data_IF_898128815355
#
_entry.id   IF_898128815355
#
_cell.length_a   1.000
_cell.length_b   1.000
_cell.length_c   1.000
_cell.angle_alpha   90.00
_cell.angle_beta   90.00
_cell.angle_gamma   90.00
#
_symmetry.space_group_name_H-M   'P 1'
#
loop_
_entity.id
_entity.type
_entity.pdbx_description
1 polymer ?
#
# COMPACT_ATOMS: atom_id res chain seq x y z
N UNK A 1 37.80 29.50 -9.85
CA UNK A 1 36.81 28.00 -10.44
C UNK A 1 36.08 27.66 -9.46
N UNK A 2 35.18 28.19 -9.48
CA UNK A 2 33.87 27.68 -8.74
C UNK A 2 32.47 28.23 -8.39
N UNK A 3 32.06 29.02 -9.97
CA UNK A 3 30.76 29.75 -9.41
C UNK A 3 29.63 28.86 -9.82
N UNK A 4 28.50 28.16 -9.00
CA UNK A 4 27.14 28.65 -9.10
C UNK A 4 26.70 28.55 -10.16
N UNK A 5 26.06 27.27 -10.53
CA UNK A 5 25.10 26.92 -11.04
C UNK A 5 24.20 25.53 -10.53
N UNK A 6 23.87 25.93 -9.39
CA UNK A 6 22.86 25.21 -8.53
C UNK A 6 21.54 25.20 -9.58
N UNK A 7 21.14 24.55 -10.61
CA UNK A 7 20.01 25.17 -11.89
C UNK A 7 18.75 24.02 -10.49
N UNK A 8 18.07 25.20 -9.75
CA UNK A 8 16.74 24.09 -9.34
C UNK A 8 15.92 23.55 -10.64
N UNK A 9 15.83 22.53 -11.13
CA UNK A 9 14.75 21.53 -11.26
C UNK A 9 14.07 21.67 -10.61
N UNK A 10 12.98 22.77 -10.48
CA UNK A 10 11.61 23.10 -10.12
C UNK A 10 10.43 22.50 -10.31
N UNK A 11 10.77 21.70 -11.29
CA UNK A 11 9.41 21.09 -12.14
C UNK A 11 8.55 19.65 -11.03
N UNK A 12 7.80 19.67 -10.43
CA UNK A 12 6.91 18.66 -10.19
C UNK A 12 7.20 17.72 -8.83
N UNK A 13 7.27 18.53 -7.83
CA UNK A 13 6.74 17.50 -6.57
C UNK A 13 5.16 17.65 -6.45
N UNK A 14 4.77 16.79 -7.55
CA UNK A 14 3.06 16.81 -7.15
C UNK A 14 2.76 15.88 -6.00
N UNK A 15 2.55 17.20 -5.20
CA UNK A 15 1.92 16.84 -3.91
C UNK A 15 0.70 15.80 -3.75
N UNK A 16 1.00 14.52 -3.27
CA UNK A 16 0.28 13.72 -2.97
C UNK A 16 -0.52 14.22 -1.87
N UNK A 17 -2.01 14.82 -2.22
CA UNK A 17 -2.64 15.28 -1.53
C UNK A 17 -3.49 13.85 -0.46
N UNK A 18 -2.89 14.13 0.57
CA UNK A 18 -3.43 13.07 1.83
C UNK A 18 -4.25 14.07 2.66
N UNK A 19 -4.99 15.28 2.48
CA UNK A 19 -6.09 15.27 3.03
C UNK A 19 -7.44 14.57 2.81
N UNK A 20 -7.47 13.96 3.78
CA UNK A 20 -8.57 13.26 4.66
C UNK A 20 -8.27 12.48 5.35
N UNK A 21 -8.39 12.13 6.63
CA UNK A 21 -8.74 10.96 7.50
C UNK A 21 -9.78 10.10 6.70
N UNK A 22 -10.27 10.09 5.62
CA UNK A 22 -11.29 9.26 5.22
C UNK A 22 -11.44 7.68 6.28
N UNK A 23 -12.46 7.82 7.14
CA UNK A 23 -13.24 6.74 7.84
C UNK A 23 -13.25 5.53 6.37
N UNK A 24 -13.39 5.46 6.22
CA UNK A 24 -13.12 4.48 4.82
C UNK A 24 -13.24 2.71 5.74
N UNK A 25 -14.04 2.38 5.98
CA UNK A 25 -15.07 1.10 6.10
C UNK A 25 -14.96 0.40 5.02
N UNK A 26 -13.42 0.54 4.22
CA UNK A 26 -13.24 -0.31 2.90
C UNK A 26 -13.77 -1.91 3.79
N UNK A 27 -15.29 -2.16 3.94
CA UNK A 27 -15.75 -3.40 3.63
C UNK A 27 -16.39 -3.00 2.47
N UNK A 28 -15.48 -2.79 1.65
CA UNK A 28 -16.15 -2.83 -0.26
C UNK A 28 -16.83 -4.62 0.21
N UNK A 29 -17.76 -5.25 0.35
CA UNK A 29 -18.45 -6.10 -0.26
C UNK A 29 -18.24 -6.13 -1.84
N UNK A 30 -17.37 -6.71 -2.24
CA UNK A 30 -17.03 -6.98 -3.82
C UNK A 30 -18.27 -8.05 -3.74
N UNK A 31 -19.48 -7.81 -4.22
CA UNK A 31 -20.43 -8.75 -4.34
C UNK A 31 -20.26 -9.23 -5.66
N UNK A 32 -19.13 -10.43 -5.51
CA UNK A 32 -19.16 -11.26 -6.75
C UNK A 32 -20.39 -12.21 -6.83
N UNK A 33 -20.91 -11.84 -7.86
CA UNK A 33 -21.93 -12.94 -8.46
C UNK A 33 -22.09 -13.83 -9.11
N UNK A 34 -21.16 -14.84 -8.13
CA UNK A 34 -21.32 -16.76 -8.41
C UNK A 34 -22.61 -16.85 -8.08
N UNK A 35 -23.30 -17.73 -9.16
CA UNK A 35 -24.85 -18.31 -8.88
C UNK A 35 -24.29 -19.38 -7.94
N UNK A 36 -25.27 -19.84 -6.98
CA UNK A 36 -25.24 -20.96 -6.11
C UNK A 36 -24.31 -20.87 -5.14
N UNK A 37 -24.76 -20.72 -3.64
CA UNK A 37 -24.57 -20.78 -2.05
C UNK A 37 -23.71 -19.58 -1.79
N UNK A 38 -24.39 -18.78 -1.42
CA UNK A 38 -23.80 -18.11 -0.08
C UNK A 38 -23.24 -18.62 0.43
N UNK A 39 -21.87 -18.91 0.50
CA UNK A 39 -20.84 -19.07 1.80
C UNK A 39 -21.03 -17.36 2.52
N UNK A 40 -21.37 -17.45 3.34
CA UNK A 40 -21.40 -16.13 4.09
C UNK A 40 -20.04 -15.95 3.71
N UNK A 41 -19.74 -14.83 3.52
CA UNK A 41 -18.39 -14.33 3.22
C UNK A 41 -17.86 -13.72 4.52
N UNK A 42 -17.86 -14.34 6.07
CA UNK A 42 -17.45 -13.81 6.90
C UNK A 42 -15.81 -13.70 6.51
N UNK A 43 -15.43 -12.30 7.02
CA UNK A 43 -13.85 -12.40 6.51
C UNK A 43 -13.16 -13.40 7.31
N UNK A 44 -12.16 -13.60 6.67
CA UNK A 44 -11.49 -14.73 8.07
C UNK A 44 -10.64 -13.93 9.26
N UNK A 45 -10.92 -14.23 10.04
CA UNK A 45 -10.89 -14.05 11.32
C UNK A 45 -9.38 -12.86 11.88
N UNK A 46 -8.65 -13.91 11.21
CA UNK A 46 -7.24 -13.75 10.56
C UNK A 46 -6.90 -12.05 10.01
N UNK A 47 -7.69 -11.69 8.79
CA UNK A 47 -7.34 -10.61 7.88
C UNK A 47 -7.88 -9.19 8.51
N UNK A 48 -9.01 -9.97 9.38
CA UNK A 48 -9.40 -8.59 10.12
C UNK A 48 -8.84 -8.24 11.44
N UNK A 49 -7.38 -9.27 11.94
CA UNK A 49 -6.62 -9.38 13.31
C UNK A 49 -5.76 -8.57 12.84
N UNK A 50 -5.17 -8.84 11.13
CA UNK A 50 -3.85 -8.51 10.60
C UNK A 50 -4.07 -6.53 10.83
N UNK A 51 -5.40 -6.75 10.02
CA UNK A 51 -5.44 -5.31 9.60
C UNK A 51 -5.50 -4.47 11.02
N UNK A 52 -6.19 -4.55 11.87
CA UNK A 52 -6.31 -4.01 13.37
C UNK A 52 -5.05 -4.06 14.04
N UNK A 53 -3.82 -4.77 13.69
CA UNK A 53 -2.35 -4.54 14.16
C UNK A 53 -1.99 -3.95 13.24
N UNK A 54 -2.12 -3.45 12.23
CA UNK A 54 -1.58 -2.79 11.09
C UNK A 54 -2.09 -1.13 11.16
N UNK A 55 -3.23 -1.22 11.57
CA UNK A 55 -4.16 0.10 11.55
C UNK A 55 -3.28 0.68 13.13
N UNK A 56 -3.79 0.17 14.08
CA UNK A 56 -3.14 0.43 15.43
C UNK A 56 -1.93 1.35 15.57
N UNK A 57 -0.78 0.25 14.81
CA UNK A 57 0.47 0.69 14.84
C UNK A 57 0.53 1.62 13.99
N UNK A 58 -0.20 2.13 12.61
CA UNK A 58 0.21 3.38 11.91
C UNK A 58 -0.33 4.51 12.58
N UNK A 59 -1.44 4.37 13.80
CA UNK A 59 -2.15 5.39 14.18
C UNK A 59 -1.05 6.04 15.46
N UNK A 60 -0.70 4.79 15.75
CA UNK A 60 0.53 5.52 16.97
C UNK A 60 1.77 6.15 16.42
N UNK A 61 2.41 5.55 15.22
CA UNK A 61 2.76 6.12 14.85
C UNK A 61 2.92 7.46 13.96
N UNK A 62 1.85 7.51 13.78
CA UNK A 62 1.45 9.12 13.25
C UNK A 62 1.25 10.26 14.07
N UNK A 63 1.02 9.78 15.56
CA UNK A 63 0.86 10.40 16.72
C UNK A 63 1.80 10.51 17.33
N UNK A 64 3.23 10.04 17.26
CA UNK A 64 4.49 10.07 17.61
C UNK A 64 5.49 11.59 17.27
N UNK A 65 5.23 12.47 18.50
CA UNK A 65 5.84 13.82 18.28
C UNK A 65 7.15 13.82 19.10
N UNK A 66 8.33 12.78 18.53
CA UNK A 66 8.99 12.44 19.68
C UNK A 66 9.30 11.75 20.46
N UNK A 67 7.95 11.03 21.25
CA UNK A 67 8.02 10.12 22.08
C UNK A 67 8.55 8.82 21.22
N UNK A 68 9.82 8.23 22.15
CA UNK A 68 9.98 6.83 21.13
C UNK A 68 9.48 5.71 22.16
N UNK A 69 8.17 6.16 22.97
CA UNK A 69 7.76 4.91 23.53
C UNK A 69 6.89 4.34 22.53
N UNK A 70 6.24 5.72 21.78
CA UNK A 70 5.12 5.09 20.77
C UNK A 70 5.66 4.94 19.29
N UNK A 71 6.69 4.74 18.97
CA UNK A 71 7.05 4.20 18.24
C UNK A 71 8.01 3.00 18.38
N UNK A 72 8.10 2.68 19.55
CA UNK A 72 8.47 1.22 20.06
C UNK A 72 7.57 0.22 20.04
N UNK A 73 5.97 0.76 20.77
CA UNK A 73 4.72 0.20 20.66
C UNK A 73 4.32 -0.21 19.23
N UNK A 74 4.07 1.06 18.58
CA UNK A 74 4.06 0.71 16.97
C UNK A 74 4.97 -0.53 16.23
N UNK A 75 6.49 -0.45 16.74
CA UNK A 75 7.32 -1.61 16.13
C UNK A 75 6.69 -3.09 16.77
N UNK A 76 6.32 -3.09 18.04
CA UNK A 76 5.96 -4.16 18.57
C UNK A 76 4.53 -4.78 18.14
N UNK A 77 3.36 -3.83 17.65
CA UNK A 77 2.49 -4.52 17.03
C UNK A 77 2.59 -5.15 15.41
N UNK A 78 3.53 -4.59 15.02
CA UNK A 78 3.77 -4.51 13.64
C UNK A 78 5.24 -6.05 14.24
N UNK A 79 5.28 -6.52 14.64
CA UNK A 79 6.03 -8.03 15.07
C UNK A 79 5.19 -9.23 15.47
N UNK A 80 3.91 -8.46 16.25
CA UNK A 80 2.84 -9.41 16.77
C UNK A 80 2.15 -9.88 15.42
N UNK A 81 1.62 -8.66 14.37
CA UNK A 81 1.26 -9.29 12.91
C UNK A 81 1.91 -9.96 12.27
N UNK A 82 3.43 -9.89 12.37
CA UNK A 82 4.57 -10.81 10.96
C UNK A 82 3.82 -12.08 12.19
N UNK A 83 3.97 -12.40 13.55
CA UNK A 83 4.35 -13.81 14.49
C UNK A 83 2.87 -14.60 13.67
N UNK A 84 1.69 -13.38 14.18
CA UNK A 84 0.66 -14.17 13.49
C UNK A 84 0.47 -14.49 11.81
N UNK A 85 0.98 -13.84 10.98
CA UNK A 85 0.84 -14.46 9.68
C UNK A 85 1.89 -15.74 9.79
N UNK A 86 2.75 -15.62 10.26
CA UNK A 86 3.86 -17.03 10.53
C UNK A 86 3.02 -18.24 11.32
N UNK A 87 2.41 -18.14 12.33
CA UNK A 87 1.53 -19.27 12.62
C UNK A 87 0.46 -19.96 11.82
N UNK A 88 -0.37 -18.74 11.05
CA UNK A 88 -1.22 -18.97 10.51
C UNK A 88 -1.00 -19.66 9.11
N UNK A 89 0.39 -19.69 8.45
CA UNK A 89 0.93 -19.38 7.18
C UNK A 89 0.01 -18.44 6.63
N UNK A 90 0.28 -17.77 6.14
CA UNK A 90 -0.90 -16.57 5.78
C UNK A 90 0.27 -16.03 4.98
N UNK A 91 0.03 -15.61 3.57
CA UNK A 91 0.97 -14.45 3.06
C UNK A 91 0.55 -13.19 3.47
N UNK A 92 1.85 -12.10 4.15
CA UNK A 92 1.30 -10.99 4.59
C UNK A 92 0.61 -10.42 2.91
N UNK A 93 -0.13 -9.37 3.27
CA UNK A 93 -0.81 -8.29 2.24
C UNK A 93 0.89 -7.31 1.50
N UNK A 94 0.76 -7.41 -0.17
CA UNK A 94 1.34 -6.46 -0.60
C UNK A 94 1.78 -5.14 -0.03
N UNK A 95 0.45 -4.50 0.33
CA UNK A 95 0.10 -3.10 0.97
C UNK A 95 1.27 -2.77 1.99
N UNK A 96 0.84 -3.65 2.82
CA UNK A 96 1.44 -3.86 4.17
C UNK A 96 2.74 -4.14 3.95
N UNK A 97 3.56 -4.75 3.42
CA UNK A 97 4.41 -5.09 3.10
C UNK A 97 5.34 -4.00 2.21
N UNK A 98 4.91 -3.54 1.69
CA UNK A 98 5.81 -1.96 0.89
C UNK A 98 5.78 -0.71 2.10
N UNK A 99 4.60 -0.63 3.02
CA UNK A 99 5.07 0.09 3.66
C UNK A 99 5.85 0.16 5.42
N UNK A 100 5.75 -1.14 5.90
CA UNK A 100 7.08 -1.89 6.73
C UNK A 100 8.50 -2.24 6.85
N UNK A 101 9.33 -1.66 7.49
CA UNK A 101 10.96 -1.85 7.36
C UNK A 101 11.20 -3.40 7.23
N UNK A 102 12.27 -3.61 6.84
CA UNK A 102 12.69 -5.16 6.00
C UNK A 102 13.19 -5.34 8.14
N UNK A 103 14.04 -4.45 7.93
CA UNK A 103 15.22 -5.01 9.47
C UNK A 103 14.13 -4.45 10.72
N UNK A 104 14.48 -2.98 11.27
CA UNK A 104 13.55 -2.37 12.16
C UNK A 104 12.24 -2.50 12.33
N UNK A 105 11.47 -3.27 11.25
CA UNK A 105 9.91 -3.02 11.57
C UNK A 105 9.18 -1.67 11.79
N UNK A 106 9.96 -0.81 11.57
CA UNK A 106 9.22 0.65 11.50
C UNK A 106 7.96 0.95 10.51
N UNK A 107 7.28 1.61 10.73
CA UNK A 107 6.30 1.44 9.90
C UNK A 107 6.22 2.97 8.72
N UNK A 108 6.57 2.87 7.54
CA UNK A 108 6.30 4.61 6.64
C UNK A 108 4.93 4.98 6.21
N UNK A 109 4.37 6.09 7.33
CA UNK A 109 3.35 6.81 7.24
C UNK A 109 3.78 8.10 7.91
N UNK A 110 2.73 8.99 6.90
CA UNK A 110 2.89 10.47 7.24
C UNK A 110 2.71 10.57 8.30
N UNK A 111 3.70 11.07 9.64
CA UNK A 111 3.46 12.21 10.39
C UNK A 111 2.50 13.29 10.67
N UNK A 112 1.73 13.79 11.95
CA UNK A 112 1.52 14.97 11.80
C UNK A 112 2.07 16.06 11.67
N UNK A 113 3.00 16.45 12.01
CA UNK A 113 4.42 17.28 12.35
C UNK A 113 5.22 17.27 10.83
N UNK A 114 4.55 16.59 10.09
CA UNK A 114 5.36 16.46 8.27
C UNK A 114 6.62 15.57 8.93
N UNK A 115 6.97 15.22 9.69
CA UNK A 115 8.46 14.62 9.83
C UNK A 115 8.01 12.74 9.34
N UNK A 116 8.97 12.73 8.32
CA UNK A 116 8.94 11.36 7.15
C UNK A 116 9.50 10.28 7.85
N UNK A 117 9.12 9.25 8.05
CA UNK A 117 10.25 7.93 8.69
C UNK A 117 10.86 7.17 7.22
N UNK A 118 10.58 7.39 5.94
CA UNK A 118 11.25 7.15 5.02
C UNK A 118 11.77 8.08 3.63
N UNK A 119 12.43 7.91 3.20
CA UNK A 119 13.09 8.56 1.54
C UNK A 119 12.74 8.05 0.63
N UNK A 120 11.99 9.04 -0.33
CA UNK A 120 12.10 8.10 -1.70
C UNK A 120 13.33 8.63 -2.50
N UNK A 121 13.86 7.85 -3.65
CA UNK A 121 14.57 8.10 -4.37
C UNK A 121 14.13 7.27 -5.84
N UNK A 122 14.46 7.81 -7.25
CA UNK A 122 14.43 6.99 -8.37
C UNK A 122 15.55 7.00 -8.46
N UNK A 123 16.07 5.41 -9.56
CA UNK A 123 17.33 5.37 -10.11
C UNK A 123 17.03 5.38 -11.25
N UNK A 124 17.83 5.52 -12.25
CA UNK A 124 17.90 5.57 -13.48
C UNK A 124 16.97 4.81 -14.19
N UNK A 125 16.94 3.09 -14.25
CA UNK A 125 15.93 2.40 -14.55
C UNK A 125 14.67 2.19 -14.13
N UNK A 126 14.21 3.96 -13.83
CA UNK A 126 12.89 4.37 -13.22
C UNK A 126 12.68 3.29 -12.01
N UNK A 127 13.17 2.34 -11.08
CA UNK A 127 13.15 1.69 -10.25
C UNK A 127 12.47 2.58 -8.62
N UNK A 128 11.89 2.80 -7.71
CA UNK A 128 11.65 3.36 -6.73
C UNK A 128 12.30 2.86 -5.52
N UNK A 129 13.17 3.40 -5.08
CA UNK A 129 13.84 3.30 -3.62
C UNK A 129 13.16 3.80 -2.49
N UNK A 130 12.77 3.06 -1.83
CA UNK A 130 12.45 3.17 -0.55
C UNK A 130 13.41 3.66 0.55
N UNK A 131 13.97 4.20 1.31
CA UNK A 131 14.93 3.92 2.45
C UNK A 131 15.00 4.13 3.73
N UNK A 132 14.96 3.63 4.79
CA UNK A 132 13.86 3.73 5.93
C UNK A 132 15.04 4.77 6.66
N UNK A 133 14.51 5.95 7.27
CA UNK A 133 15.58 7.10 8.39
C UNK A 133 16.19 6.32 9.41
N UNK A 134 15.35 5.07 10.12
CA UNK A 134 15.99 4.82 11.17
C UNK A 134 17.07 4.04 11.10
N UNK A 135 17.29 2.70 10.43
CA UNK A 135 17.93 2.34 9.97
C UNK A 135 18.80 1.90 8.69
N UNK A 136 18.44 2.63 8.16
CA UNK A 136 19.12 3.36 6.11
C UNK A 136 19.13 1.87 5.30
N UNK A 137 18.20 0.75 5.83
CA UNK A 137 17.54 0.00 5.09
C UNK A 137 16.73 0.89 3.57
N UNK A 138 17.08 -0.22 2.50
CA UNK A 138 16.96 -0.51 1.70
C UNK A 138 15.93 -1.37 0.73
N UNK A 139 14.30 -0.80 -0.02
CA UNK A 139 13.70 -1.53 -0.61
C UNK A 139 13.66 -1.10 -1.80
N UNK A 140 13.48 -2.03 -2.99
CA UNK A 140 13.65 -1.70 -4.32
C UNK A 140 12.02 -1.91 -5.25
N UNK A 141 11.67 -1.04 -5.70
CA UNK A 141 9.78 -1.70 -6.20
C UNK A 141 9.91 -0.83 -7.55
N UNK A 142 10.07 -1.88 -8.81
CA UNK A 142 9.94 -1.94 -10.26
C UNK A 142 8.46 -0.80 -10.41
N UNK A 143 8.35 0.23 -11.01
CA UNK A 143 7.46 0.71 -11.82
C UNK A 143 6.82 0.54 -12.67
N UNK A 144 6.18 -0.91 -12.68
CA UNK A 144 5.14 -1.15 -14.09
C UNK A 144 3.80 -0.92 -13.53
N UNK A 145 3.22 0.27 -15.13
CA UNK A 145 2.21 1.29 -14.90
C UNK A 145 1.19 -0.21 -16.22
N UNK A 146 2.18 -1.14 -16.91
CA UNK A 146 1.06 -2.14 -18.00
C UNK A 146 0.95 -2.96 -17.39
N UNK A 147 1.50 -3.11 -15.75
CA UNK A 147 1.18 -4.69 -15.26
C UNK A 147 -0.08 -4.94 -14.95
N UNK A 148 -0.89 -5.88 -15.22
CA UNK A 148 -2.23 -6.36 -14.88
C UNK A 148 -1.69 -7.39 -14.04
N UNK A 149 -2.68 -7.95 -13.35
CA UNK A 149 -2.48 -9.36 -12.14
C UNK A 149 -3.02 -10.20 -13.20
N UNK A 150 -3.39 -11.68 -13.25
CA UNK A 150 -3.95 -12.64 -13.91
C UNK A 150 -5.21 -12.18 -13.77
N UNK A 151 -6.20 -12.28 -12.52
CA UNK A 151 -7.27 -12.01 -12.44
C UNK A 151 -7.84 -10.61 -13.11
N UNK A 152 -7.21 -9.34 -12.60
CA UNK A 152 -7.18 -8.14 -13.54
C UNK A 152 -7.28 -8.20 -15.20
N UNK A 153 -6.20 -8.92 -15.51
CA UNK A 153 -6.44 -9.38 -17.17
C UNK A 153 -8.09 -10.01 -17.79
N UNK A 154 -8.76 -11.10 -16.76
CA UNK A 154 -9.06 -11.51 -16.82
C UNK A 154 -10.53 -11.06 -17.05
N UNK A 155 -10.39 -9.86 -15.82
CA UNK A 155 -11.74 -8.98 -15.89
C UNK A 155 -11.59 -8.29 -17.39
N UNK A 156 -11.03 -7.50 -17.80
CA UNK A 156 -10.65 -6.69 -18.95
C UNK A 156 -11.04 -7.34 -19.83
N UNK A 157 -10.47 -8.77 -20.15
CA UNK A 157 -11.16 -9.54 -20.99
C UNK A 157 -12.63 -9.57 -21.32
N UNK A 158 -12.60 -10.43 -20.27
CA UNK A 158 -14.08 -10.31 -20.20
C UNK A 158 -14.86 -9.09 -20.34
N UNK A 159 -14.78 -8.05 -19.94
CA UNK A 159 -15.43 -6.39 -20.33
C UNK A 159 -14.66 -5.67 -21.51
N UNK A 160 -13.64 -6.25 -22.31
CA UNK A 160 -13.68 -6.16 -24.40
C UNK A 160 -14.71 -6.65 -24.42
N UNK A 161 -14.76 -8.52 -24.35
CA UNK A 161 -16.23 -9.27 -25.09
C UNK A 161 -17.46 -8.77 -24.73
N UNK A 162 -17.98 -8.09 -23.44
CA UNK A 162 -19.07 -7.59 -23.47
C UNK A 162 -19.10 -6.53 -24.44
N UNK A 163 -18.14 -5.76 -24.36
CA UNK A 163 -18.65 -4.20 -25.29
C UNK A 163 -18.79 -4.47 -26.72
N UNK A 164 -18.04 -5.25 -27.15
CA UNK A 164 -17.44 -6.34 -28.54
C UNK A 164 -19.08 -6.71 -28.88
N UNK A 165 -20.00 -7.68 -27.68
CA UNK A 165 -21.16 -7.83 -28.78
C UNK A 165 -22.04 -6.84 -28.30
N UNK A 166 -22.21 -5.91 -27.46
CA UNK A 166 -22.67 -4.93 -27.29
C UNK A 166 -23.02 -3.60 -28.74
N UNK A 167 -21.70 -3.69 -29.14
CA UNK A 167 -21.35 -2.70 -30.58
C UNK A 167 -21.88 -3.86 -31.38
N UNK A 168 -21.92 -5.19 -31.94
CA UNK A 168 -22.32 -5.99 -33.09
C UNK A 168 -23.46 -6.22 -32.76
N UNK A 169 -24.49 -5.95 -31.65
CA UNK A 169 -25.62 -5.35 -31.47
C UNK A 169 -26.50 -4.63 -31.81
N UNK A 170 -25.82 -3.66 -31.74
CA UNK A 170 -26.21 -2.38 -32.48
C UNK A 170 -26.31 -1.65 -33.89
N UNK A 171 -25.28 -2.73 -34.38
CA UNK A 171 -24.89 -2.79 -35.99
C UNK A 171 -26.06 -3.41 -37.08
N UNK A 172 -26.41 -4.25 -35.92
CA UNK A 172 -27.74 -5.20 -36.55
C UNK A 172 -29.60 -4.78 -36.69
N UNK A 173 -29.47 -3.12 -36.02
CA UNK A 173 -30.66 -2.24 -36.24
C UNK A 173 -30.62 -1.61 -37.11
#
# INVERSE_FOLDING_TARGET
MASFCLFVNRSALVFMNLDKPEFVQEQMSDRFVTGGKTRSFKPNEFHYRCNYLYRAASLLCSQSSGNSGLETLSKLYLREMKELCLVEMIRLEKDFGRTICKCCKNIFVARLNGTQSIMIRFNKKKQMIRTCLSCGAKKHFLRNSRYLSRNERNHNQIEIEKRQQEVSAEEVH
#
